data_IF_291897986517
#
_entry.id   IF_291897986517
#
_cell.length_a   1.000
_cell.length_b   1.000
_cell.length_c   1.000
_cell.angle_alpha   90.00
_cell.angle_beta   90.00
_cell.angle_gamma   90.00
#
_symmetry.space_group_name_H-M   'P 1'
#
loop_
_entity.id
_entity.type
_entity.pdbx_description
1 polymer ?
#
# COMPACT_ATOMS: atom_id res chain seq x y z
N UNK A 1 -39.91 -10.18 -11.29
CA UNK A 1 -38.95 -8.75 -12.32
C UNK A 1 -37.75 -8.71 -11.63
N UNK A 2 -36.34 -9.03 -12.09
CA UNK A 2 -35.42 -8.75 -12.19
C UNK A 2 -35.01 -7.60 -11.36
N UNK A 3 -33.95 -7.04 -10.77
CA UNK A 3 -33.44 -5.55 -10.18
C UNK A 3 -32.56 -5.32 -11.70
N UNK A 4 -32.59 -3.69 -11.28
CA UNK A 4 -32.07 -2.63 -12.60
C UNK A 4 -30.16 -2.69 -12.56
N UNK A 5 -29.97 -3.44 -11.63
CA UNK A 5 -28.49 -3.84 -11.27
C UNK A 5 -27.95 -5.06 -10.86
N UNK A 6 -27.13 -5.49 -12.11
CA UNK A 6 -26.54 -6.98 -11.78
C UNK A 6 -25.26 -7.24 -11.39
N UNK A 7 -25.17 -8.27 -10.82
CA UNK A 7 -23.68 -8.61 -10.02
C UNK A 7 -23.42 -9.09 -11.16
N UNK A 8 -22.38 -8.76 -11.76
CA UNK A 8 -21.26 -9.56 -12.26
C UNK A 8 -20.01 -10.13 -11.78
N UNK A 9 -19.81 -11.25 -12.08
CA UNK A 9 -18.95 -12.05 -11.78
C UNK A 9 -17.68 -12.55 -12.77
N UNK A 10 -16.33 -11.98 -12.84
CA UNK A 10 -15.48 -12.39 -14.10
C UNK A 10 -14.69 -13.65 -13.26
N UNK A 11 -14.35 -14.39 -14.22
CA UNK A 11 -13.26 -15.90 -13.76
C UNK A 11 -12.26 -15.09 -14.94
N UNK A 12 -10.58 -15.17 -14.31
CA UNK A 12 -9.85 -14.86 -15.03
C UNK A 12 -8.54 -15.65 -14.66
N UNK A 13 -7.78 -16.15 -15.24
CA UNK A 13 -6.28 -16.97 -15.09
C UNK A 13 -5.79 -16.56 -13.66
N UNK A 14 -6.01 -15.29 -13.13
CA UNK A 14 -5.14 -14.54 -12.45
C UNK A 14 -6.12 -14.04 -11.22
N UNK A 15 -6.71 -14.68 -10.78
CA UNK A 15 -8.13 -14.21 -9.99
C UNK A 15 -9.58 -14.08 -9.98
N UNK A 16 -10.14 -14.24 -9.11
CA UNK A 16 -11.97 -13.95 -9.29
C UNK A 16 -11.88 -12.50 -8.79
N UNK A 17 -13.05 -11.80 -9.22
CA UNK A 17 -13.23 -10.65 -9.33
C UNK A 17 -15.12 -10.54 -9.30
N UNK A 18 -15.42 -9.46 -8.38
CA UNK A 18 -17.04 -9.36 -8.79
C UNK A 18 -17.31 -7.70 -9.23
N UNK A 19 -17.58 -7.02 -10.37
CA UNK A 19 -17.89 -6.12 -10.54
C UNK A 19 -20.07 -5.69 -10.91
N UNK A 20 -20.39 -4.72 -10.60
CA UNK A 20 -21.66 -4.73 -10.50
C UNK A 20 -21.49 -4.02 -11.68
N UNK A 21 -22.93 -4.25 -12.64
CA UNK A 21 -23.03 -3.68 -13.83
C UNK A 21 -24.44 -3.36 -14.01
N UNK A 22 -25.00 -1.86 -15.02
CA UNK A 22 -26.41 -1.64 -15.08
C UNK A 22 -26.45 -2.88 -16.44
N UNK A 23 -27.70 -3.09 -16.37
CA UNK A 23 -28.35 -3.99 -16.81
C UNK A 23 -28.48 -3.91 -18.52
N UNK A 24 -28.28 -2.04 -18.85
CA UNK A 24 -28.46 -1.53 -20.34
C UNK A 24 -27.42 -2.26 -21.08
N UNK A 25 -26.21 -2.27 -20.15
CA UNK A 25 -24.78 -2.41 -20.71
C UNK A 25 -24.76 -3.80 -21.01
N UNK A 26 -25.48 -5.02 -20.84
CA UNK A 26 -25.07 -6.22 -21.09
C UNK A 26 -25.59 -6.83 -22.60
N UNK A 27 -25.08 -7.60 -23.13
CA UNK A 27 -25.63 -7.78 -24.70
C UNK A 27 -26.42 -8.51 -24.44
N UNK A 28 -27.63 -9.13 -25.26
CA UNK A 28 -29.24 -10.15 -25.67
C UNK A 28 -28.35 -11.48 -24.81
N UNK A 29 -27.49 -12.12 -25.52
CA UNK A 29 -26.83 -13.44 -25.13
C UNK A 29 -26.98 -13.25 -23.30
N UNK A 30 -26.15 -12.52 -22.80
CA UNK A 30 -26.18 -12.42 -21.27
C UNK A 30 -27.27 -12.45 -20.69
N UNK A 31 -28.24 -11.47 -21.02
CA UNK A 31 -29.30 -10.93 -20.33
C UNK A 31 -29.68 -12.53 -20.43
N UNK A 32 -29.76 -13.43 -21.79
CA UNK A 32 -30.44 -14.75 -21.14
C UNK A 32 -30.02 -15.68 -20.53
N UNK A 33 -28.99 -15.24 -20.41
CA UNK A 33 -27.87 -16.87 -19.44
C UNK A 33 -27.87 -16.04 -18.10
N UNK A 34 -28.80 -14.91 -17.69
CA UNK A 34 -29.00 -14.14 -16.72
C UNK A 34 -30.58 -14.70 -16.25
N UNK A 35 -31.48 -14.80 -17.15
CA UNK A 35 -32.47 -14.83 -16.94
C UNK A 35 -32.50 -16.60 -16.84
N UNK A 36 -31.92 -17.38 -17.29
CA UNK A 36 -31.89 -18.70 -16.86
C UNK A 36 -31.09 -19.06 -15.51
N UNK A 37 -30.55 -18.30 -14.78
CA UNK A 37 -29.80 -18.33 -13.27
C UNK A 37 -30.83 -17.61 -12.08
N UNK A 38 -31.25 -18.20 -11.44
CA UNK A 38 -32.28 -17.99 -10.30
C UNK A 38 -31.33 -17.36 -9.54
N UNK A 39 -30.59 -17.45 -9.42
CA UNK A 39 -29.68 -16.21 -8.47
C UNK A 39 -29.03 -14.81 -9.04
N UNK A 40 -29.42 -14.68 -10.55
CA UNK A 40 -29.00 -13.17 -11.22
C UNK A 40 -28.10 -13.05 -11.20
N UNK A 41 -26.94 -14.14 -11.26
CA UNK A 41 -25.49 -14.02 -11.52
C UNK A 41 -24.52 -14.24 -12.67
N UNK A 42 -24.16 -13.64 -13.72
CA UNK A 42 -23.74 -13.95 -14.99
C UNK A 42 -22.15 -14.19 -14.37
N UNK A 43 -21.49 -15.12 -15.30
CA UNK A 43 -20.34 -15.96 -14.79
C UNK A 43 -19.69 -15.42 -16.33
N UNK A 44 -18.98 -14.37 -16.82
CA UNK A 44 -18.48 -14.10 -17.80
C UNK A 44 -16.98 -14.53 -18.11
N UNK A 45 -16.82 -15.27 -18.87
CA UNK A 45 -15.71 -15.48 -19.32
C UNK A 45 -14.75 -14.09 -20.01
N UNK A 46 -13.27 -14.36 -19.63
CA UNK A 46 -12.72 -13.14 -20.33
C UNK A 46 -12.17 -13.72 -21.74
N UNK A 47 -12.72 -12.96 -22.75
CA UNK A 47 -12.80 -13.16 -24.09
C UNK A 47 -13.87 -12.89 -24.68
N UNK A 48 -15.37 -12.59 -24.20
CA UNK A 48 -16.50 -12.02 -24.55
C UNK A 48 -16.20 -10.67 -24.39
N UNK A 49 -15.94 -10.19 -25.47
CA UNK A 49 -15.95 -8.28 -26.28
C UNK A 49 -16.74 -7.68 -25.26
N UNK A 50 -16.20 -7.26 -23.61
CA UNK A 50 -16.96 -5.82 -23.12
C UNK A 50 -16.55 -4.67 -23.39
N UNK A 51 -15.48 -4.61 -24.45
CA UNK A 51 -14.96 -3.64 -25.15
C UNK A 51 -16.25 -2.68 -26.24
N UNK A 52 -16.92 -1.86 -25.78
CA UNK A 52 -16.98 -0.63 -26.65
C UNK A 52 -17.80 0.61 -26.30
N UNK A 53 -17.35 1.81 -26.24
CA UNK A 53 -18.05 2.79 -25.79
C UNK A 53 -18.10 3.90 -24.18
N UNK A 54 -16.34 4.28 -24.45
CA UNK A 54 -16.12 5.35 -23.87
C UNK A 54 -15.59 5.74 -24.88
N UNK A 55 -16.01 6.57 -25.52
CA UNK A 55 -15.39 7.91 -26.88
C UNK A 55 -13.86 8.42 -26.50
N UNK A 56 -12.88 8.35 -27.17
CA UNK A 56 -11.88 9.04 -26.63
C UNK A 56 -12.08 10.63 -26.79
N UNK A 57 -12.26 11.58 -25.80
CA UNK A 57 -11.91 13.13 -26.03
C UNK A 57 -10.73 13.41 -27.03
N UNK A 58 -11.10 14.10 -28.44
CA UNK A 58 -10.02 14.95 -28.88
C UNK A 58 -8.77 15.56 -28.54
N UNK A 59 -7.78 15.46 -28.64
CA UNK A 59 -6.64 16.25 -28.17
C UNK A 59 -6.98 17.45 -28.85
N UNK A 60 -6.12 18.53 -28.10
CA UNK A 60 -6.67 20.24 -28.58
C UNK A 60 -5.02 20.00 -29.93
N UNK A 61 -5.57 21.32 -30.49
CA UNK A 61 -4.99 21.27 -32.10
C UNK A 61 -3.32 21.81 -31.36
N UNK A 62 -2.20 21.34 -31.97
CA UNK A 62 -0.79 21.47 -31.88
C UNK A 62 -0.41 23.00 -32.58
N UNK A 63 0.41 23.68 -31.96
CA UNK A 63 0.62 24.67 -32.93
C UNK A 63 2.05 24.63 -33.73
N UNK A 64 2.59 25.46 -34.59
CA UNK A 64 3.51 24.95 -35.25
C UNK A 64 4.76 25.90 -34.76
N UNK A 65 5.54 24.92 -33.83
CA UNK A 65 6.61 25.32 -33.82
C UNK A 65 8.20 25.63 -34.85
N UNK A 66 8.43 27.38 -35.23
CA UNK A 66 8.94 27.73 -36.19
C UNK A 66 10.35 27.17 -37.15
N UNK A 67 10.48 26.69 -37.83
CA UNK A 67 11.87 26.39 -38.24
C UNK A 67 12.64 27.80 -38.51
N UNK A 68 13.93 27.74 -38.00
CA UNK A 68 14.83 28.95 -38.48
C UNK A 68 15.99 27.90 -39.68
N UNK A 69 15.65 28.69 -40.65
CA UNK A 69 16.93 28.32 -41.84
C UNK A 69 17.81 28.80 -41.79
N UNK A 70 19.01 29.21 -41.90
CA UNK A 70 19.71 29.68 -42.46
C UNK A 70 21.34 29.00 -43.27
N UNK A 71 21.23 29.25 -44.77
CA UNK A 71 21.90 28.74 -45.57
C UNK A 71 23.33 29.17 -45.48
N UNK A 72 24.31 28.86 -46.11
CA UNK A 72 25.46 29.39 -46.34
C UNK A 72 26.83 28.63 -46.34
N UNK A 73 26.83 28.43 -47.88
CA UNK A 73 28.08 27.46 -48.79
C UNK A 73 29.77 28.73 -48.38
N UNK A 74 30.57 27.81 -48.32
CA UNK A 74 32.18 27.96 -48.88
C UNK A 74 32.78 28.96 -48.04
N UNK A 75 34.31 28.56 -47.20
CA UNK A 75 35.41 29.07 -48.04
C UNK A 75 36.55 27.55 -47.05
N UNK A 76 37.85 27.49 -47.91
CA UNK A 76 38.73 26.46 -47.86
C UNK A 76 39.84 26.99 -46.94
N UNK A 77 40.37 26.56 -46.05
CA UNK A 77 41.90 26.13 -45.43
C UNK A 77 41.55 27.42 -44.48
N UNK A 78 41.14 27.01 -43.02
CA UNK A 78 42.17 27.69 -41.79
C UNK A 78 42.35 26.82 -40.43
N UNK A 79 43.60 26.42 -40.10
CA UNK A 79 44.09 26.01 -39.13
C UNK A 79 43.43 25.95 -37.78
N UNK A 80 43.29 24.75 -37.55
CA UNK A 80 41.94 24.53 -36.01
C UNK A 80 43.21 24.36 -35.20
N UNK A 81 43.73 25.21 -34.51
CA UNK A 81 43.78 25.04 -33.10
C UNK A 81 42.62 24.73 -32.50
N UNK A 82 41.86 23.58 -32.76
CA UNK A 82 40.55 22.84 -32.12
C UNK A 82 40.73 23.31 -30.70
N UNK A 83 39.52 24.17 -30.53
CA UNK A 83 38.78 24.81 -29.46
C UNK A 83 37.95 23.73 -29.55
N UNK A 84 38.56 22.63 -28.50
CA UNK A 84 37.96 21.14 -27.54
C UNK A 84 36.82 22.38 -27.06
N UNK A 85 35.77 22.31 -27.49
CA UNK A 85 34.07 22.90 -26.99
C UNK A 85 33.43 22.10 -25.97
N UNK A 86 33.30 23.00 -24.91
CA UNK A 86 32.85 21.57 -23.68
C UNK A 86 31.76 20.55 -23.98
N UNK A 87 30.84 20.13 -25.29
CA UNK A 87 29.81 19.76 -25.61
C UNK A 87 30.60 18.06 -25.64
N UNK A 88 31.69 18.15 -25.98
CA UNK A 88 32.03 16.84 -26.28
C UNK A 88 33.04 15.97 -25.17
N UNK A 89 33.28 16.78 -24.46
CA UNK A 89 34.17 16.65 -23.08
C UNK A 89 33.30 15.82 -22.22
N UNK A 90 31.70 16.62 -22.24
CA UNK A 90 30.98 16.63 -21.20
C UNK A 90 30.13 14.89 -21.84
N UNK A 91 30.03 14.38 -23.11
CA UNK A 91 29.47 13.37 -23.62
C UNK A 91 30.62 12.09 -23.56
N UNK A 92 31.80 12.58 -23.51
CA UNK A 92 32.95 11.36 -23.60
C UNK A 92 33.09 11.11 -21.81
N UNK A 93 32.52 12.35 -21.29
CA UNK A 93 32.76 11.77 -19.62
C UNK A 93 31.67 11.06 -19.45
N UNK A 94 30.49 11.33 -19.45
CA UNK A 94 29.08 10.35 -19.42
C UNK A 94 29.61 8.80 -20.13
N UNK A 95 30.13 8.87 -21.09
CA UNK A 95 30.31 7.35 -21.93
C UNK A 95 31.30 7.08 -20.77
N UNK A 96 32.51 7.50 -20.85
CA UNK A 96 33.01 6.53 -19.49
C UNK A 96 32.46 6.35 -18.16
N UNK A 97 32.04 7.31 -17.94
CA UNK A 97 31.26 6.95 -16.21
C UNK A 97 30.39 5.41 -16.32
N UNK A 98 29.37 5.23 -17.69
CA UNK A 98 28.67 4.34 -18.21
C UNK A 98 29.69 3.01 -18.08
N UNK A 99 30.85 3.18 -18.38
CA UNK A 99 31.79 1.61 -18.64
C UNK A 99 32.27 1.61 -17.36
N UNK A 100 33.08 2.27 -15.96
CA UNK A 100 33.01 2.65 -14.51
C UNK A 100 31.41 2.00 -14.44
N UNK A 101 30.37 2.10 -14.16
CA UNK A 101 29.18 1.34 -13.66
C UNK A 101 28.90 0.25 -14.02
N UNK A 102 28.99 -0.20 -15.14
CA UNK A 102 29.40 -1.70 -15.69
C UNK A 102 30.14 -2.31 -15.12
N UNK A 103 31.73 -1.85 -15.05
CA UNK A 103 32.48 -2.48 -14.36
C UNK A 103 32.44 -3.16 -12.61
N UNK A 104 31.72 -1.85 -12.35
CA UNK A 104 30.92 -1.99 -10.35
C UNK A 104 29.76 -3.12 -10.38
N UNK A 105 28.95 -3.00 -11.43
CA UNK A 105 28.03 -3.93 -11.31
C UNK A 105 28.32 -5.34 -11.38
N UNK A 106 29.41 -5.83 -12.31
CA UNK A 106 29.62 -7.03 -12.61
C UNK A 106 31.30 -7.80 -11.69
N UNK A 107 31.01 -6.42 -10.76
CA UNK A 107 32.40 -7.23 -9.80
C UNK A 107 33.20 -7.65 -9.74
N UNK A 108 33.74 -9.17 -9.21
CA UNK A 108 34.61 -9.95 -9.47
C UNK A 108 34.62 -10.41 -11.19
N UNK A 109 33.47 -10.50 -11.53
CA UNK A 109 33.09 -11.20 -12.75
C UNK A 109 34.23 -9.94 -14.05
N UNK A 110 33.98 -9.05 -14.03
CA UNK A 110 34.74 -7.89 -14.54
C UNK A 110 36.03 -8.12 -15.14
N UNK A 111 37.12 -8.86 -14.38
CA UNK A 111 38.33 -8.83 -14.45
C UNK A 111 39.03 -10.21 -15.20
N UNK A 112 38.04 -10.83 -15.94
CA UNK A 112 38.09 -11.62 -16.64
C UNK A 112 37.36 -11.18 -18.44
N UNK A 113 36.82 -9.54 -18.18
CA UNK A 113 36.28 -9.41 -19.55
C UNK A 113 36.94 -8.03 -19.88
N UNK A 114 37.13 -7.63 -21.01
CA UNK A 114 36.69 -6.80 -21.83
C UNK A 114 36.63 -5.09 -20.54
N UNK A 115 36.12 -5.67 -19.83
CA UNK A 115 35.95 -4.71 -18.50
C UNK A 115 36.63 -4.33 -18.02
N UNK A 116 37.93 -4.99 -17.81
CA UNK A 116 38.90 -5.59 -16.37
C UNK A 116 39.67 -3.94 -16.44
N UNK A 117 39.91 -3.84 -17.42
CA UNK A 117 40.63 -2.35 -17.41
C UNK A 117 39.14 -1.25 -18.61
N UNK A 118 38.96 -0.72 -17.39
CA UNK A 118 38.05 0.81 -18.26
C UNK A 118 38.74 1.36 -19.09
N UNK A 119 40.12 2.11 -18.90
CA UNK A 119 41.04 2.15 -19.31
C UNK A 119 41.54 1.97 -20.50
N UNK A 120 41.58 0.49 -20.42
CA UNK A 120 42.09 0.28 -21.99
C UNK A 120 41.35 -0.19 -22.77
N UNK A 121 39.83 -0.41 -22.33
CA UNK A 121 38.79 -0.57 -23.01
C UNK A 121 38.11 1.18 -23.53
N UNK A 122 37.96 2.06 -23.14
CA UNK A 122 37.56 3.35 -23.32
C UNK A 122 38.87 3.84 -24.38
N UNK A 123 40.49 3.03 -24.16
CA UNK A 123 41.57 4.28 -25.25
C UNK A 123 41.21 3.18 -26.33
N UNK A 124 41.10 2.18 -26.99
CA UNK A 124 39.99 1.30 -27.78
C UNK A 124 38.67 1.67 -28.25
N UNK A 125 37.85 2.23 -27.57
CA UNK A 125 36.45 2.33 -28.13
C UNK A 125 36.40 3.56 -28.47
N UNK A 126 37.31 4.42 -27.89
CA UNK A 126 37.28 5.93 -28.15
C UNK A 126 37.96 6.39 -28.84
N UNK A 127 39.48 5.85 -29.22
CA UNK A 127 40.87 6.41 -30.18
C UNK A 127 41.32 7.33 -29.28
N UNK A 128 41.31 7.29 -27.89
CA UNK A 128 41.95 9.09 -27.25
C UNK A 128 43.11 8.17 -26.17
N UNK A 129 43.90 8.93 -26.35
CA UNK A 129 45.04 9.09 -25.23
C UNK A 129 45.09 8.84 -23.99
N UNK A 130 45.99 8.01 -23.10
CA UNK A 130 45.52 7.66 -21.16
C UNK A 130 45.53 9.07 -21.12
N UNK A 131 47.03 9.86 -21.55
CA UNK A 131 46.37 10.89 -20.42
C UNK A 131 44.92 11.79 -20.45
N UNK A 132 44.74 11.83 -21.76
CA UNK A 132 43.56 12.77 -21.91
C UNK A 132 42.04 11.42 -21.19
N UNK A 133 42.24 10.17 -20.98
CA UNK A 133 41.65 9.66 -20.10
C UNK A 133 41.44 9.83 -18.49
N UNK A 134 42.93 9.86 -18.50
CA UNK A 134 43.20 10.55 -16.88
C UNK A 134 42.46 11.96 -16.47
N UNK A 135 42.98 12.95 -17.45
CA UNK A 135 42.44 13.96 -17.22
C UNK A 135 40.96 13.93 -17.16
N UNK A 136 39.73 12.97 -18.10
CA UNK A 136 38.88 13.18 -17.61
C UNK A 136 37.84 12.44 -16.64
N UNK A 137 38.59 11.49 -15.98
CA UNK A 137 38.22 10.83 -14.89
C UNK A 137 38.31 11.74 -13.67
N UNK A 138 39.12 12.87 -13.31
CA UNK A 138 39.28 13.81 -12.86
C UNK A 138 38.03 15.01 -12.85
N UNK A 139 37.34 14.71 -13.79
CA UNK A 139 36.18 15.29 -13.83
C UNK A 139 35.03 14.70 -13.70
N UNK A 140 34.72 13.46 -14.09
CA UNK A 140 34.26 12.72 -13.02
C UNK A 140 33.42 13.03 -12.03
N UNK A 141 31.95 13.02 -11.22
CA UNK A 141 31.29 13.27 -10.23
C UNK A 141 31.86 11.78 -9.43
N UNK A 142 32.84 11.86 -8.01
CA UNK A 142 32.86 11.00 -7.62
C UNK A 142 31.62 10.37 -7.31
N UNK A 143 31.37 8.97 -6.99
CA UNK A 143 30.35 8.01 -6.80
C UNK A 143 29.81 8.76 -5.18
N UNK A 144 28.59 9.37 -5.34
CA UNK A 144 28.22 10.09 -4.09
C UNK A 144 27.71 8.42 -3.57
N UNK A 145 28.20 7.79 -2.93
CA UNK A 145 27.86 6.63 -2.28
C UNK A 145 26.31 7.17 -1.49
N UNK A 146 25.32 6.54 -2.37
CA UNK A 146 24.13 6.48 -2.34
C UNK A 146 23.96 5.67 -0.89
N UNK A 147 24.11 6.24 0.57
CA UNK A 147 24.00 5.35 1.38
C UNK A 147 22.30 5.34 1.41
N UNK A 148 21.95 3.83 1.52
CA UNK A 148 20.50 3.44 1.53
C UNK A 148 19.87 3.70 2.94
N UNK A 149 19.68 4.99 3.43
CA UNK A 149 19.36 5.53 4.92
C UNK A 149 18.04 3.99 5.23
N UNK A 150 18.74 3.50 5.88
CA UNK A 150 17.69 2.25 6.82
C UNK A 150 16.20 2.90 7.28
N UNK A 151 15.25 2.22 7.32
CA UNK A 151 13.88 2.74 7.74
C UNK A 151 13.68 3.59 8.88
N UNK A 152 14.95 2.62 10.33
CA UNK A 152 15.55 2.93 10.81
C UNK A 152 15.95 4.74 11.21
N UNK A 153 16.94 4.29 10.92
CA UNK A 153 17.58 5.68 10.69
C UNK A 153 16.37 6.70 10.21
N UNK A 154 16.26 6.95 8.75
CA UNK A 154 15.08 7.98 8.13
C UNK A 154 13.96 7.97 9.33
N UNK A 155 13.16 7.00 10.44
CA UNK A 155 12.42 7.59 11.23
C UNK A 155 12.81 8.32 12.47
N UNK A 156 14.52 8.08 12.99
CA UNK A 156 15.37 8.43 13.96
C UNK A 156 15.55 10.09 13.82
N UNK A 157 15.22 10.07 12.06
CA UNK A 157 16.27 11.84 11.62
C UNK A 157 14.38 12.39 11.56
N UNK A 158 13.76 12.11 11.24
CA UNK A 158 12.41 12.92 11.27
C UNK A 158 11.72 12.81 12.86
N UNK A 159 12.52 11.97 14.06
CA UNK A 159 11.79 12.02 15.24
C UNK A 159 12.83 13.69 15.82
N UNK A 160 14.17 13.35 14.84
CA UNK A 160 15.00 14.38 16.23
C UNK A 160 14.67 16.00 15.49
N UNK A 161 13.43 16.27 14.59
CA UNK A 161 13.29 17.26 14.36
C UNK A 161 11.67 17.83 15.12
N UNK A 162 11.41 17.26 15.69
CA UNK A 162 10.73 17.38 16.69
C UNK A 162 11.13 17.67 18.23
N UNK A 163 10.43 18.97 18.91
CA UNK A 163 10.93 19.05 20.48
C UNK A 163 9.85 18.31 20.97
N UNK A 164 10.44 18.09 22.51
CA UNK A 164 9.39 17.41 23.25
C UNK A 164 8.10 17.59 23.54
N UNK A 165 8.10 18.83 23.22
CA UNK A 165 6.71 19.63 23.16
C UNK A 165 6.07 19.29 22.05
N UNK A 166 6.52 19.32 21.27
CA UNK A 166 5.52 18.96 19.99
C UNK A 166 5.19 17.36 19.25
N UNK A 167 5.81 16.92 20.18
CA UNK A 167 6.13 15.12 20.51
C UNK A 167 4.77 15.09 21.39
N UNK A 168 4.18 15.59 22.81
CA UNK A 168 3.40 15.63 23.35
C UNK A 168 2.09 16.22 22.96
N UNK A 169 1.92 17.57 22.36
CA UNK A 169 1.22 18.03 21.36
C UNK A 169 0.24 17.04 20.30
N UNK A 170 0.94 16.44 19.34
CA UNK A 170 0.47 15.41 18.90
C UNK A 170 -0.07 13.90 19.23
N UNK A 171 0.69 13.33 20.59
CA UNK A 171 -0.04 12.75 20.99
C UNK A 171 -1.07 12.54 21.87
N UNK A 172 -0.88 14.03 22.54
CA UNK A 172 -2.73 14.53 23.83
C UNK A 172 -3.91 14.52 22.33
N UNK A 173 -3.41 15.16 21.23
CA UNK A 173 -4.48 15.69 19.88
C UNK A 173 -4.99 14.04 19.68
N UNK A 174 -3.90 12.97 19.37
CA UNK A 174 -4.45 11.80 18.80
C UNK A 174 -4.85 11.02 19.84
N UNK A 175 -4.78 11.14 20.94
CA UNK A 175 -5.74 10.54 22.13
C UNK A 175 -7.16 11.12 22.13
N UNK A 176 -7.24 12.68 22.20
CA UNK A 176 -8.00 13.10 21.91
C UNK A 176 -9.26 12.77 21.07
N UNK A 177 -8.42 12.40 19.91
CA UNK A 177 -9.59 11.95 18.63
C UNK A 177 -9.42 10.64 19.28
N UNK A 178 -8.89 9.36 20.13
CA UNK A 178 -9.60 8.43 20.37
C UNK A 178 -10.43 8.68 21.44
N UNK A 179 -10.73 9.35 22.23
CA UNK A 179 -11.80 9.77 23.26
C UNK A 179 -12.73 10.01 22.34
N UNK A 180 -13.11 10.94 21.62
CA UNK A 180 -14.24 11.06 20.21
C UNK A 180 -14.46 10.13 19.63
N UNK A 181 -13.82 8.91 19.53
CA UNK A 181 -14.23 8.11 17.94
C UNK A 181 -13.68 8.83 16.78
N UNK A 182 -13.11 9.49 16.66
CA UNK A 182 -12.93 10.69 15.57
C UNK A 182 -11.91 9.81 14.49
N UNK A 183 -12.36 9.00 13.90
CA UNK A 183 -11.57 8.70 12.45
C UNK A 183 -10.61 9.84 11.60
N UNK A 184 -9.21 10.10 11.82
CA UNK A 184 -8.52 10.97 11.29
C UNK A 184 -7.63 10.35 10.31
N UNK A 185 -7.30 10.58 8.66
CA UNK A 185 -6.17 10.51 8.01
C UNK A 185 -4.78 11.22 8.13
N UNK A 186 -4.14 11.32 7.50
CA UNK A 186 -2.89 11.91 7.49
C UNK A 186 -2.99 13.38 7.31
N UNK A 187 -3.74 13.90 6.39
CA UNK A 187 -4.13 14.61 5.97
C UNK A 187 -4.90 15.45 6.24
N UNK A 188 -5.73 15.40 6.84
CA UNK A 188 -7.16 15.80 8.36
C UNK A 188 -6.21 15.76 9.45
N UNK A 189 -5.33 15.33 9.96
CA UNK A 189 -4.37 15.32 11.20
C UNK A 189 -3.50 16.38 10.96
N UNK A 190 -2.98 16.68 9.78
CA UNK A 190 -1.63 17.25 9.39
C UNK A 190 -2.62 19.25 9.53
N UNK A 191 -3.94 19.23 8.64
CA UNK A 191 -4.69 20.57 8.49
C UNK A 191 -5.06 21.26 10.20
N UNK A 192 -5.48 19.97 10.60
CA UNK A 192 -5.93 19.90 12.63
C UNK A 192 -4.57 20.18 13.24
N UNK A 193 -3.62 19.71 13.01
CA UNK A 193 -2.21 20.02 13.94
C UNK A 193 -2.08 21.63 13.12
N UNK A 194 -1.67 21.78 12.21
CA UNK A 194 -1.50 23.10 11.54
C UNK A 194 -2.18 24.68 12.03
N UNK A 195 -3.40 24.45 12.29
CA UNK A 195 -4.23 25.27 12.54
C UNK A 195 -4.45 25.64 13.35
N UNK A 196 -4.25 24.44 14.80
CA UNK A 196 -4.07 24.24 16.62
C UNK A 196 -2.94 24.64 16.63
N UNK A 197 -1.74 24.50 16.40
CA UNK A 197 -0.75 24.45 16.99
C UNK A 197 0.75 24.84 16.31
N UNK A 198 0.41 25.41 14.82
CA UNK A 198 0.89 26.02 13.99
C UNK A 198 2.05 24.94 13.42
N UNK A 199 1.73 23.64 13.42
CA UNK A 199 2.54 22.85 12.67
C UNK A 199 3.15 22.79 11.45
N UNK A 200 4.56 22.83 11.09
CA UNK A 200 5.19 23.56 10.01
C UNK A 200 5.77 22.78 8.98
N UNK A 201 5.72 21.39 9.15
CA UNK A 201 6.42 20.28 8.02
C UNK A 201 5.41 20.09 7.35
N UNK A 202 5.24 18.83 6.26
CA UNK A 202 4.81 18.38 4.99
C UNK A 202 4.28 17.42 6.20
N UNK A 203 2.92 16.62 5.22
CA UNK A 203 2.08 15.65 5.54
C UNK A 203 2.90 14.12 5.42
N UNK A 204 3.94 14.22 4.68
CA UNK A 204 5.04 13.13 4.32
C UNK A 204 5.87 12.65 5.43
N UNK A 205 6.02 14.01 6.34
CA UNK A 205 6.96 14.33 7.63
C UNK A 205 6.43 13.84 8.82
N UNK A 206 5.37 14.48 8.56
CA UNK A 206 4.09 13.84 9.91
C UNK A 206 3.72 12.23 9.84
N UNK A 207 3.59 12.12 8.61
CA UNK A 207 3.54 9.80 8.61
C UNK A 207 4.56 9.56 8.99
N UNK A 208 6.12 9.94 8.62
CA UNK A 208 7.59 9.28 9.26
C UNK A 208 7.69 9.45 10.94
N UNK A 209 6.84 10.77 11.41
CA UNK A 209 6.80 11.41 13.06
C UNK A 209 6.18 10.18 13.69
N UNK A 210 4.91 10.14 13.11
CA UNK A 210 4.36 9.38 13.22
C UNK A 210 4.41 7.61 13.78
N UNK A 211 5.37 7.61 12.93
CA UNK A 211 6.10 5.26 12.37
C UNK A 211 6.94 5.66 13.74
N UNK A 212 7.64 6.96 13.80
CA UNK A 212 8.64 7.43 14.89
C UNK A 212 8.25 7.01 16.29
N UNK A 213 7.07 7.77 16.67
CA UNK A 213 6.61 7.42 17.38
C UNK A 213 5.87 6.41 18.25
N UNK A 214 6.29 5.20 17.56
CA UNK A 214 5.89 4.23 17.36
C UNK A 214 3.94 4.26 16.78
N UNK A 215 3.76 4.53 16.16
CA UNK A 215 2.38 4.83 16.05
C UNK A 215 2.35 3.94 14.53
N UNK A 216 1.38 3.15 14.16
CA UNK A 216 0.59 2.88 13.00
C UNK A 216 -0.65 2.19 12.26
N UNK A 217 -0.76 2.85 11.39
CA UNK A 217 -2.28 2.43 10.45
C UNK A 217 -2.44 0.80 10.57
N UNK A 218 -3.50 0.25 11.44
CA UNK A 218 -3.70 -0.77 11.65
C UNK A 218 -5.66 -1.22 11.77
N UNK A 219 -5.53 -2.90 12.06
CA UNK A 219 -6.77 -2.85 12.02
C UNK A 219 -7.10 -2.37 13.74
N UNK A 220 -8.26 -1.90 13.62
CA UNK A 220 -9.06 -1.28 15.06
C UNK A 220 -9.12 -2.61 15.74
N UNK A 221 -8.29 -3.74 16.75
CA UNK A 221 -8.62 -4.65 17.32
C UNK A 221 -8.79 -4.56 19.00
N UNK A 222 -8.72 -3.51 19.34
CA UNK A 222 -8.76 -3.00 20.77
C UNK A 222 -10.18 -3.65 21.26
N UNK A 223 -9.86 -4.93 22.53
CA UNK A 223 -10.65 -5.50 23.20
C UNK A 223 -9.99 -5.35 24.24
N UNK A 224 -10.37 -4.39 25.31
CA UNK A 224 -10.19 -4.20 26.44
C UNK A 224 -10.68 -5.32 27.62
N UNK A 225 -11.69 -6.08 27.14
CA UNK A 225 -12.75 -6.81 28.75
C UNK A 225 -12.32 -8.42 28.25
N UNK A 226 -11.77 -9.00 27.20
CA UNK A 226 -11.73 -10.33 26.93
C UNK A 226 -10.66 -11.03 27.76
N UNK A 227 -9.67 -10.66 28.78
CA UNK A 227 -9.21 -11.06 29.48
C UNK A 227 -8.51 -11.02 30.85
N UNK A 228 -9.57 -10.25 31.37
CA UNK A 228 -9.34 -9.66 32.98
C UNK A 228 -10.55 -9.90 34.18
N UNK A 229 -11.88 -10.66 33.10
CA UNK A 229 -12.55 -10.75 33.53
C UNK A 229 -12.73 -12.16 34.29
N UNK A 230 -11.89 -12.46 35.74
CA UNK A 230 -11.83 -13.80 36.41
C UNK A 230 -13.11 -14.91 36.23
N UNK A 231 -13.99 -14.11 36.54
CA UNK A 231 -15.71 -15.14 35.89
C UNK A 231 -15.65 -15.62 34.23
N UNK A 232 -15.37 -14.81 33.48
CA UNK A 232 -15.18 -15.22 31.95
C UNK A 232 -13.57 -16.35 31.99
N UNK A 233 -12.57 -16.11 32.49
CA UNK A 233 -11.83 -16.98 32.87
C UNK A 233 -12.19 -18.47 33.29
N UNK A 234 -12.89 -18.21 34.56
CA UNK A 234 -13.57 -19.70 35.26
C UNK A 234 -14.27 -20.43 34.08
N UNK A 235 -15.66 -19.16 33.37
CA UNK A 235 -16.50 -20.05 32.44
C UNK A 235 -15.66 -20.54 31.25
N UNK A 236 -14.61 -20.42 30.89
CA UNK A 236 -13.85 -20.84 29.33
C UNK A 236 -13.57 -22.19 29.90
N UNK A 237 -12.67 -21.99 31.75
CA UNK A 237 -12.48 -23.06 31.66
C UNK A 237 -12.96 -24.46 31.99
N UNK A 238 -14.36 -24.10 32.82
CA UNK A 238 -15.88 -24.81 32.34
C UNK A 238 -16.33 -25.80 31.22
N UNK A 239 -16.71 -24.34 30.33
CA UNK A 239 -16.93 -25.00 28.74
C UNK A 239 -15.52 -26.01 28.26
N UNK A 240 -14.61 -25.88 28.06
CA UNK A 240 -13.25 -26.24 27.60
C UNK A 240 -13.27 -28.00 28.22
N UNK A 241 -13.99 -28.14 29.61
CA UNK A 241 -13.71 -29.47 30.43
C UNK A 241 -15.03 -30.14 29.73
N UNK A 242 -16.11 -29.17 29.88
CA UNK A 242 -17.29 -30.09 29.28
C UNK A 242 -17.34 -30.88 27.86
N UNK A 243 -17.18 -29.73 26.86
CA UNK A 243 -16.50 -30.08 25.44
C UNK A 243 -15.57 -31.46 25.11
N UNK A 244 -14.12 -31.06 25.92
CA UNK A 244 -13.54 -32.44 26.06
C UNK A 244 -14.36 -33.91 26.46
N UNK A 245 -15.06 -33.70 27.42
CA UNK A 245 -16.24 -34.91 27.84
C UNK A 245 -16.80 -35.30 26.72
N UNK A 246 -17.71 -34.16 26.17
CA UNK A 246 -18.91 -33.95 25.23
C UNK A 246 -18.13 -34.96 24.17
N UNK A 247 -17.05 -34.66 23.61
CA UNK A 247 -16.20 -35.30 22.36
C UNK A 247 -15.81 -36.98 22.83
N UNK A 248 -15.28 -36.91 23.88
CA UNK A 248 -14.73 -38.51 24.40
C UNK A 248 -15.97 -39.78 24.36
N UNK A 249 -17.23 -38.80 24.93
CA UNK A 249 -18.30 -39.24 24.70
C UNK A 249 -19.64 -39.65 23.28
N UNK A 250 -18.70 -39.20 22.32
CA UNK A 250 -18.82 -39.51 20.72
C UNK A 250 -19.87 -38.33 20.67
N UNK A 251 -20.21 -37.36 21.11
CA UNK A 251 -21.96 -36.49 21.25
C UNK A 251 -21.40 -35.80 20.05
N UNK A 252 -22.46 -35.55 18.99
CA UNK A 252 -23.00 -34.72 18.07
C UNK A 252 -22.22 -33.40 18.36
N UNK A 253 -21.70 -32.55 17.63
CA UNK A 253 -21.49 -30.99 18.53
C UNK A 253 -21.88 -30.19 17.52
N UNK A 254 -22.58 -29.42 17.19
CA UNK A 254 -22.89 -28.69 16.30
C UNK A 254 -22.48 -27.16 16.92
N UNK A 255 -21.83 -26.30 15.88
CA UNK A 255 -21.88 -24.75 16.55
C UNK A 255 -22.47 -23.89 15.72
N UNK A 256 -22.78 -22.95 16.67
CA UNK A 256 -23.93 -21.99 15.66
C UNK A 256 -23.09 -20.46 16.34
N UNK A 257 -22.74 -19.47 15.22
CA UNK A 257 -22.38 -18.54 15.53
C UNK A 257 -23.06 -17.07 14.89
N UNK A 258 -23.55 -16.33 15.89
CA UNK A 258 -23.85 -15.09 15.13
C UNK A 258 -23.05 -13.93 14.80
N UNK A 259 -23.16 -13.53 13.75
CA UNK A 259 -22.43 -12.82 13.84
C UNK A 259 -23.22 -11.30 12.86
N UNK A 260 -23.07 -10.24 14.10
CA UNK A 260 -23.52 -8.82 14.09
C UNK A 260 -23.10 -8.05 12.59
N UNK A 261 -24.16 -7.60 11.71
CA UNK A 261 -23.58 -6.34 10.62
C UNK A 261 -24.08 -5.32 10.53
N UNK A 262 -23.45 -4.33 11.07
CA UNK A 262 -23.80 -3.27 11.04
C UNK A 262 -23.59 -1.98 9.98
N UNK A 263 -25.02 -1.38 9.22
CA UNK A 263 -24.69 -0.36 8.64
C UNK A 263 -24.36 0.66 9.47
N UNK A 264 -23.14 1.63 9.20
CA UNK A 264 -22.49 2.21 9.62
C UNK A 264 -20.82 2.08 10.05
N UNK A 265 -20.24 0.80 9.68
CA UNK A 265 -19.71 0.16 9.99
C UNK A 265 -18.19 1.29 9.80
N UNK A 266 -17.83 1.67 10.94
CA UNK A 266 -16.42 2.66 11.52
C UNK A 266 -15.32 1.89 10.30
N UNK A 267 -14.45 2.85 9.74
CA UNK A 267 -13.26 2.11 9.32
C UNK A 267 -12.34 1.39 10.22
N UNK A 268 -12.30 0.23 9.71
CA UNK A 268 -11.93 -1.24 10.26
C UNK A 268 -10.51 -0.67 10.68
N UNK A 269 -9.71 0.28 9.98
CA UNK A 269 -8.24 0.72 10.47
C UNK A 269 -8.33 1.88 10.78
N UNK A 270 -6.96 1.99 11.89
CA UNK A 270 -7.14 3.27 12.20
C UNK A 270 -5.30 3.63 13.03
N UNK A 271 -5.23 4.60 13.20
CA UNK A 271 -3.53 4.81 13.72
C UNK A 271 -3.81 4.19 15.32
N UNK A 272 -3.11 3.13 15.58
CA UNK A 272 -2.81 2.56 16.33
C UNK A 272 -1.75 2.70 17.33
N UNK A 273 -1.17 2.52 18.25
CA UNK A 273 0.12 2.37 18.91
C UNK A 273 0.73 1.05 18.70
N UNK A 274 1.93 0.72 18.28
CA UNK A 274 2.51 -0.35 17.52
C UNK A 274 2.92 -1.50 18.55
N UNK A 275 3.14 -1.42 19.73
CA UNK A 275 3.12 -1.89 20.92
C UNK A 275 1.89 -2.31 21.49
N UNK A 276 0.64 -2.43 20.73
CA UNK A 276 -0.54 -2.51 20.88
C UNK A 276 -0.78 -4.19 20.33
N UNK A 277 -0.57 -5.06 21.24
CA UNK A 277 -0.73 -6.17 20.61
C UNK A 277 -1.88 -6.55 22.01
N UNK A 278 -3.48 -6.23 21.55
CA UNK A 278 -4.15 -6.96 22.31
C UNK A 278 -4.31 -7.94 23.28
N UNK A 279 -3.43 -8.77 23.64
CA UNK A 279 -2.65 -9.46 24.75
C UNK A 279 -2.00 -8.70 25.82
N UNK A 280 -0.75 -7.80 24.82
CA UNK A 280 -0.10 -7.11 26.04
C UNK A 280 -0.61 -5.98 26.60
N UNK A 281 -1.80 -4.95 25.87
CA UNK A 281 -2.61 -4.28 26.78
C UNK A 281 -3.51 -5.21 28.07
N UNK A 282 -3.76 -6.40 27.05
CA UNK A 282 -4.84 -7.20 28.25
C UNK A 282 -3.83 -7.77 29.07
N UNK A 283 -2.54 -7.61 29.40
CA UNK A 283 -1.78 -8.09 30.42
C UNK A 283 -0.88 -6.97 31.46
N UNK A 284 -0.94 -5.78 30.33
CA UNK A 284 0.02 -4.57 31.34
C UNK A 284 -1.07 -3.45 31.16
N UNK A 285 -2.30 -3.43 31.23
CA UNK A 285 -3.18 -2.40 31.34
C UNK A 285 -3.57 -2.04 32.65
N UNK A 286 -3.31 -1.09 32.92
CA UNK A 286 -3.58 -0.28 34.34
C UNK A 286 -5.10 0.03 34.34
N UNK A 287 -6.08 -0.88 35.21
CA UNK A 287 -7.61 -0.76 35.00
C UNK A 287 -7.90 0.75 35.12
N UNK A 288 -6.88 1.30 36.43
CA UNK A 288 -7.33 2.84 36.10
C UNK A 288 -7.26 4.25 35.55
N UNK A 289 -6.57 3.34 34.22
CA UNK A 289 -5.44 4.36 33.26
C UNK A 289 -5.57 3.52 32.12
N UNK A 290 -6.43 2.78 31.51
CA UNK A 290 -6.57 2.43 30.07
C UNK A 290 -6.09 3.23 29.23
N UNK A 291 -5.23 2.59 28.47
CA UNK A 291 -4.07 3.36 27.30
C UNK A 291 -5.20 3.44 25.97
N UNK A 292 -5.33 5.04 25.75
CA UNK A 292 -6.09 5.65 24.99
C UNK A 292 -6.04 4.43 23.33
N UNK A 293 -7.05 4.22 22.70
CA UNK A 293 -7.09 3.81 21.10
C UNK A 293 -8.56 3.39 20.90
N UNK A 294 -8.52 3.64 19.58
CA UNK A 294 -10.23 3.02 18.69
C UNK A 294 -10.74 2.37 19.74
N UNK A 295 -12.01 2.32 20.14
CA UNK A 295 -13.02 1.00 20.39
C UNK A 295 -13.03 -0.02 19.24
N UNK A 296 -13.72 -1.15 19.55
CA UNK A 296 -13.74 -1.78 18.47
C UNK A 296 -15.41 -1.21 17.61
N UNK A 297 -15.76 -1.68 16.31
CA UNK A 297 -16.78 -0.65 15.54
C UNK A 297 -17.90 -1.31 16.59
N UNK A 298 -18.30 -0.98 17.40
CA UNK A 298 -19.68 -1.93 18.01
C UNK A 298 -21.30 -0.99 17.75
N UNK A 299 -21.27 -0.09 17.54
CA UNK A 299 -22.51 0.54 17.83
C UNK A 299 -23.26 1.95 17.07
N UNK A 300 -22.97 1.93 15.86
CA UNK A 300 -23.90 3.06 15.17
C UNK A 300 -24.15 2.53 13.92
N UNK A 301 -25.65 1.74 14.11
CA UNK A 301 -27.05 1.88 12.93
C UNK A 301 -26.95 0.58 12.90
N UNK A 302 -28.03 0.53 11.63
CA UNK A 302 -29.00 -0.85 11.45
C UNK A 302 -28.74 -1.91 11.26
N UNK A 303 -28.78 -3.18 12.06
CA UNK A 303 -28.51 -4.34 12.16
C UNK A 303 -28.67 -4.78 11.30
N UNK A 304 -27.88 -6.05 10.82
CA UNK A 304 -28.40 -7.37 10.58
C UNK A 304 -27.82 -8.36 11.07
N UNK A 305 -28.32 -9.44 11.31
CA UNK A 305 -27.82 -10.78 12.18
C UNK A 305 -27.47 -12.25 10.90
N UNK A 306 -26.37 -12.28 10.53
CA UNK A 306 -26.27 -13.35 9.93
C UNK A 306 -25.77 -14.47 10.85
N UNK A 307 -26.38 -15.59 10.75
CA UNK A 307 -26.43 -16.91 11.16
C UNK A 307 -25.69 -17.68 10.85
N UNK A 308 -24.46 -18.29 11.12
CA UNK A 308 -23.75 -19.50 10.33
C UNK A 308 -24.15 -20.82 11.51
N UNK A 309 -24.43 -22.33 10.82
CA UNK A 309 -24.29 -23.23 11.81
C UNK A 309 -23.20 -23.90 11.38
N UNK A 310 -22.02 -24.61 11.72
CA UNK A 310 -21.54 -25.42 10.67
C UNK A 310 -21.57 -26.89 11.65
N UNK A 311 -21.79 -28.11 10.82
CA UNK A 311 -21.69 -29.37 11.10
C UNK A 311 -20.78 -29.89 10.57
N UNK A 312 -19.72 -30.60 11.73
CA UNK A 312 -18.70 -31.66 10.94
C UNK A 312 -19.11 -32.57 10.12
N UNK A 313 -19.12 -32.69 8.68
CA UNK A 313 -18.95 -33.96 8.33
C UNK A 313 -17.51 -34.80 8.15
N UNK A 314 -17.27 -35.97 7.74
CA UNK A 314 -16.23 -37.05 7.30
C UNK A 314 -15.12 -35.92 6.30
N UNK A 315 -15.78 -35.05 5.47
CA UNK A 315 -15.45 -34.54 4.45
C UNK A 315 -15.16 -32.98 4.62
N UNK A 316 -15.04 -32.39 6.12
CA UNK A 316 -14.77 -30.90 6.19
C UNK A 316 -15.90 -30.51 6.88
N UNK A 317 -15.97 -29.30 7.24
CA UNK A 317 -17.01 -28.59 7.88
C UNK A 317 -17.61 -27.71 6.56
N UNK A 318 -19.15 -28.35 6.41
CA UNK A 318 -20.05 -27.55 6.11
C UNK A 318 -20.81 -26.25 6.62
N UNK A 319 -20.48 -25.04 6.04
CA UNK A 319 -20.77 -23.99 6.31
C UNK A 319 -22.77 -23.73 5.83
N UNK A 320 -23.68 -23.39 6.62
CA UNK A 320 -24.77 -22.68 5.99
C UNK A 320 -25.26 -21.74 6.44
N UNK A 321 -25.15 -20.50 5.63
CA UNK A 321 -25.57 -19.10 5.89
C UNK A 321 -27.02 -19.02 5.64
N UNK A 322 -27.78 -18.54 6.78
CA UNK A 322 -28.98 -18.02 6.67
C UNK A 322 -28.95 -16.59 7.14
N UNK A 323 -29.72 -15.80 5.85
CA UNK A 323 -29.65 -14.07 6.15
C UNK A 323 -31.32 -13.84 6.42
N UNK A 324 -30.69 -13.60 8.30
CA UNK A 324 -32.49 -12.91 8.66
C UNK A 324 -31.86 -11.26 8.69
N UNK A 325 -32.74 -10.55 7.68
CA UNK A 325 -32.88 -9.03 8.30
C UNK A 325 -33.51 -8.72 9.42
N UNK A 326 -33.47 -8.70 10.59
CA UNK A 326 -34.31 -8.16 11.64
C UNK A 326 -33.98 -6.41 11.31
N UNK A 327 -35.08 -6.16 10.80
CA UNK A 327 -35.20 -4.73 11.12
C UNK A 327 -35.34 -4.27 12.58
N UNK A 328 -34.28 -3.54 13.35
CA UNK A 328 -34.92 -3.28 14.76
C UNK A 328 -34.59 -1.49 14.62
#
# INVERSE_FOLDING_TARGET
MLPPLVKVRYTNSWGNGSRVIQRDKLTLEQLQLLDKNEMGIAVINNGDNCETQTEPEKPPPNHPFRQRRSSGENDYTRCYKVCWRSSRLTNFTKRYQKLENLKKQMGNLARETIFGSVMKLARAMFGVSESTLTKAKQFLPKAKDRHVDTRKLRNSTALKLLSEEKKQIILDHIDKCHEEDANFSISTLHADLEHQYGYSYSPSTLYRQLRALRLSFKLKQYNPFATFRKDIIEWRRKYLKLMDKLRLEGAFICYYDETWISHGMTKIRGWNHVDTNPYLIAHWGNLNNPRPGFPAASDKGQRAIVLDYGIPDSAGIHRYCCFQAARF
#
